data_IF_718432929133
#
_entry.id   IF_718432929133
#
_cell.length_a   1.000
_cell.length_b   1.000
_cell.length_c   1.000
_cell.angle_alpha   90.00
_cell.angle_beta   90.00
_cell.angle_gamma   90.00
#
_symmetry.space_group_name_H-M   'P 1'
#
loop_
_entity.id
_entity.type
_entity.pdbx_description
1 polymer ?
#
# COMPACT_ATOMS: atom_id res chain seq x y z
N UNK A 1 -7.76 25.79 -0.98
CA UNK A 1 -8.00 24.95 -0.15
C UNK A 1 -7.00 24.59 0.85
N UNK A 2 -7.71 23.85 1.77
CA UNK A 2 -7.51 23.80 3.19
C UNK A 2 -6.16 23.12 3.17
N UNK A 3 -4.74 23.53 3.23
CA UNK A 3 -3.98 22.23 3.52
C UNK A 3 -4.33 20.85 4.16
N UNK A 4 -3.79 19.35 3.90
CA UNK A 4 -4.19 18.10 4.39
C UNK A 4 -3.47 18.29 5.81
N UNK A 5 -4.38 17.91 6.70
CA UNK A 5 -3.90 17.95 8.10
C UNK A 5 -3.79 15.97 8.49
N UNK A 6 -3.12 15.68 9.26
CA UNK A 6 -2.93 14.00 9.94
C UNK A 6 -4.19 14.11 11.48
N UNK A 7 -4.51 13.20 11.11
CA UNK A 7 -6.07 12.99 11.85
C UNK A 7 -5.90 11.87 12.40
N UNK A 8 -6.41 11.55 13.62
CA UNK A 8 -6.85 10.38 14.26
C UNK A 8 -8.43 10.04 15.27
N UNK A 9 -8.76 9.39 14.79
CA UNK A 9 -10.29 9.19 15.38
C UNK A 9 -10.20 7.98 16.24
N UNK A 10 -10.53 8.55 18.24
CA UNK A 10 -10.38 7.94 18.75
C UNK A 10 -11.93 7.03 18.95
N UNK A 11 -11.75 5.54 18.93
CA UNK A 11 -12.91 4.59 19.16
C UNK A 11 -13.05 3.62 20.24
N UNK A 12 -13.98 3.15 20.60
CA UNK A 12 -14.25 2.18 21.14
C UNK A 12 -13.77 1.11 21.14
N UNK A 13 -12.25 0.01 21.05
CA UNK A 13 -11.53 -1.16 20.94
C UNK A 13 -10.29 -0.81 21.22
N UNK A 14 -9.84 -2.18 21.53
CA UNK A 14 -8.54 -2.79 21.60
C UNK A 14 -7.55 -2.78 20.28
N UNK A 15 -7.39 -2.06 19.24
CA UNK A 15 -6.79 -2.49 18.13
C UNK A 15 -7.14 -1.36 17.38
N UNK A 16 -6.21 -0.68 16.11
CA UNK A 16 -6.19 0.44 15.06
C UNK A 16 -6.08 0.33 14.04
N UNK A 17 -6.66 1.07 13.34
CA UNK A 17 -6.00 0.65 11.37
C UNK A 17 -5.29 2.56 11.40
N UNK A 18 -4.31 2.35 10.97
CA UNK A 18 -3.61 2.82 10.37
C UNK A 18 -3.21 2.94 9.20
N UNK A 19 -3.37 4.57 8.40
CA UNK A 19 -3.09 4.39 7.09
C UNK A 19 -2.08 5.79 7.22
N UNK A 20 -1.32 5.51 5.99
CA UNK A 20 -0.21 6.45 5.49
C UNK A 20 -0.34 6.80 3.81
N UNK A 21 -1.21 8.00 3.18
CA UNK A 21 -1.03 7.89 2.28
C UNK A 21 -0.76 9.26 1.39
N UNK A 22 0.06 9.06 0.48
CA UNK A 22 0.44 10.37 -0.63
C UNK A 22 0.19 10.23 -1.91
N UNK A 23 0.00 11.66 -2.55
CA UNK A 23 -0.29 12.07 -3.80
C UNK A 23 0.77 10.52 -5.09
N UNK A 24 0.55 10.28 -6.18
CA UNK A 24 1.27 9.64 -6.36
C UNK A 24 0.83 9.00 -8.06
N UNK A 25 1.79 9.29 -9.20
CA UNK A 25 0.96 9.05 -10.47
C UNK A 25 0.54 7.49 -10.82
N UNK A 26 -0.05 7.69 -11.40
CA UNK A 26 -0.66 6.04 -11.53
C UNK A 26 0.22 5.38 -12.53
N UNK A 27 0.84 4.17 -12.60
CA UNK A 27 1.73 3.22 -13.43
C UNK A 27 1.60 2.02 -12.49
N UNK A 28 1.31 1.35 -13.36
CA UNK A 28 1.30 0.40 -13.36
C UNK A 28 2.30 -1.06 -12.44
N UNK A 29 3.64 -0.76 -13.14
CA UNK A 29 5.00 -1.39 -12.66
C UNK A 29 4.70 -0.84 -10.78
N UNK A 30 4.12 -0.15 -10.58
CA UNK A 30 4.16 -0.16 -9.15
C UNK A 30 2.89 -0.92 -8.46
N UNK A 31 2.36 -1.56 -9.22
CA UNK A 31 1.98 -2.91 -8.68
C UNK A 31 2.35 -3.99 -7.95
N UNK A 32 3.85 -3.83 -8.88
CA UNK A 32 4.71 -5.17 -8.36
C UNK A 32 5.74 -4.35 -7.27
N UNK A 33 6.03 -2.92 -6.92
CA UNK A 33 6.60 -2.45 -6.12
C UNK A 33 5.71 -2.38 -4.51
N UNK A 34 4.41 -2.63 -4.76
CA UNK A 34 3.17 -2.65 -3.58
C UNK A 34 3.06 -4.25 -3.39
N UNK A 35 3.10 -5.13 -4.17
CA UNK A 35 3.31 -6.41 -4.18
C UNK A 35 4.23 -6.71 -3.02
N UNK A 36 5.69 -6.18 -3.25
CA UNK A 36 7.37 -6.70 -2.90
C UNK A 36 6.61 -5.93 -1.31
N UNK A 37 6.32 -4.64 -1.84
CA UNK A 37 6.47 -3.73 -0.03
C UNK A 37 5.40 -4.53 1.04
N UNK A 38 4.37 -5.21 0.41
CA UNK A 38 3.42 -5.81 1.17
C UNK A 38 3.89 -6.85 1.63
N UNK A 39 3.98 -7.91 0.87
CA UNK A 39 4.09 -9.54 1.70
C UNK A 39 6.29 -9.77 1.76
N UNK A 40 6.71 -9.10 1.42
CA UNK A 40 8.67 -9.05 1.68
C UNK A 40 8.76 -7.95 2.38
N UNK A 41 8.49 -6.87 3.26
CA UNK A 41 8.54 -6.26 4.16
C UNK A 41 7.29 -6.32 5.50
N UNK A 42 6.57 -5.57 4.87
CA UNK A 42 5.37 -5.16 6.06
C UNK A 42 4.72 -6.62 6.54
N UNK A 43 4.56 -7.09 5.81
CA UNK A 43 3.90 -8.57 6.45
C UNK A 43 4.47 -9.11 7.35
N UNK A 44 5.99 -8.97 7.71
CA UNK A 44 6.95 -9.48 8.23
C UNK A 44 7.37 -8.67 9.40
N UNK A 45 7.13 -7.29 9.14
CA UNK A 45 7.77 -6.36 10.13
C UNK A 45 6.30 -5.65 10.61
N UNK A 46 5.20 -5.56 10.42
CA UNK A 46 3.95 -4.99 10.60
C UNK A 46 3.28 -6.09 11.47
N UNK A 47 2.82 -7.23 10.54
CA UNK A 47 2.22 -8.04 11.22
C UNK A 47 2.44 -9.18 11.96
N UNK A 48 3.74 -10.30 11.64
CA UNK A 48 4.38 -11.14 12.46
C UNK A 48 5.00 -10.57 13.56
N UNK A 49 5.79 -9.81 13.33
CA UNK A 49 7.12 -9.24 14.57
C UNK A 49 6.13 -7.79 15.36
N UNK A 50 4.88 -7.20 14.61
CA UNK A 50 4.19 -6.21 15.09
C UNK A 50 3.01 -6.54 15.94
N UNK A 51 2.52 -7.92 15.66
CA UNK A 51 1.14 -8.53 16.06
C UNK A 51 -0.33 -8.01 15.34
N UNK A 52 0.04 -7.10 14.52
CA UNK A 52 -1.53 -6.74 12.96
C UNK A 52 -2.01 -7.87 12.61
N UNK A 53 -3.14 -7.74 12.47
CA UNK A 53 -3.51 -8.91 11.48
C UNK A 53 -3.69 -8.53 10.45
N UNK A 54 -3.55 -7.64 9.98
CA UNK A 54 -3.38 -7.22 8.25
C UNK A 54 -2.13 -6.02 8.21
N UNK A 55 -1.59 -5.52 7.35
CA UNK A 55 -1.21 -4.75 6.44
C UNK A 55 -0.95 -4.73 4.81
N UNK A 56 -0.47 -3.70 4.14
CA UNK A 56 -0.18 -3.66 2.81
C UNK A 56 0.28 -2.38 2.31
N UNK A 57 0.67 -2.51 1.21
CA UNK A 57 0.61 -1.01 0.44
C UNK A 57 -0.05 -1.20 -0.59
N UNK A 58 -1.16 -0.40 -1.14
CA UNK A 58 -1.77 -0.62 -2.34
C UNK A 58 -1.74 0.62 -3.10
N UNK A 59 -1.99 0.85 -4.62
CA UNK A 59 -1.63 1.56 -5.58
C UNK A 59 -2.98 2.08 -6.03
N UNK A 60 -3.27 3.20 -6.30
CA UNK A 60 -4.32 3.64 -6.87
C UNK A 60 -4.16 5.00 -7.60
N UNK A 61 -4.91 5.24 -8.27
CA UNK A 61 -5.50 6.07 -9.41
C UNK A 61 -5.09 7.20 -8.89
N UNK A 62 -3.91 7.75 -8.70
CA UNK A 62 -3.42 8.95 -7.98
C UNK A 62 -3.14 9.24 -6.78
N UNK A 63 -3.30 8.47 -5.99
CA UNK A 63 -2.82 8.21 -4.68
C UNK A 63 -2.12 7.01 -4.44
N UNK A 64 -1.23 6.78 -3.85
CA UNK A 64 -0.68 5.71 -3.14
C UNK A 64 -1.12 5.54 -1.61
N UNK A 65 -1.08 4.43 -0.86
CA UNK A 65 -0.96 4.39 0.53
C UNK A 65 -0.45 3.19 1.60
N UNK A 66 -0.20 3.47 2.56
CA UNK A 66 0.69 1.62 3.26
C UNK A 66 -0.98 1.84 4.35
N UNK A 67 -1.34 0.86 4.87
CA UNK A 67 -2.58 0.68 5.94
C UNK A 67 -2.12 -0.58 7.16
N UNK A 68 -2.88 -0.34 7.68
CA UNK A 68 -2.86 -1.69 8.97
C UNK A 68 -4.03 -1.83 9.15
N UNK A 69 -4.40 -3.17 9.88
CA UNK A 69 -5.48 -4.05 9.93
C UNK A 69 -5.53 -4.62 11.35
N UNK A 70 -6.34 -4.10 12.39
CA UNK A 70 -6.66 -4.32 13.68
C UNK A 70 -5.14 -4.39 14.30
N UNK A 71 -4.42 -3.29 14.54
CA UNK A 71 -3.08 -2.95 14.83
C UNK A 71 -2.92 -2.92 16.28
N UNK A 72 -2.57 -3.63 16.79
CA UNK A 72 -2.00 -3.45 18.33
C UNK A 72 -1.13 -1.94 18.73
N UNK A 73 -0.48 -1.48 17.60
CA UNK A 73 0.42 -0.62 17.58
C UNK A 73 0.53 0.54 16.48
N UNK A 74 0.01 1.77 17.10
CA UNK A 74 0.40 2.75 16.14
C UNK A 74 1.28 3.38 15.86
N UNK A 75 2.25 3.99 16.67
CA UNK A 75 3.26 4.93 16.53
C UNK A 75 4.23 3.36 16.01
N UNK A 76 4.26 2.43 15.88
CA UNK A 76 5.40 1.37 15.85
C UNK A 76 5.13 1.22 14.02
N UNK A 77 3.92 1.27 13.98
CA UNK A 77 3.66 0.84 12.00
C UNK A 77 4.62 1.89 11.53
N UNK A 78 3.65 3.15 12.15
CA UNK A 78 4.52 4.25 11.37
C UNK A 78 5.81 4.48 11.21
N UNK A 79 6.63 3.98 12.26
CA UNK A 79 8.23 3.65 12.12
C UNK A 79 8.31 2.58 11.23
N UNK A 80 7.79 1.70 11.19
CA UNK A 80 8.04 1.00 10.10
C UNK A 80 7.82 1.04 9.01
N UNK A 81 6.63 1.73 8.37
CA UNK A 81 6.72 2.44 7.52
C UNK A 81 7.93 3.14 6.83
N UNK A 82 8.20 4.06 7.89
CA UNK A 82 9.40 5.12 7.63
C UNK A 82 10.32 4.04 6.89
N UNK A 83 10.55 3.07 7.53
CA UNK A 83 11.77 2.14 7.20
C UNK A 83 11.90 1.15 5.88
N UNK A 84 10.82 0.68 5.40
CA UNK A 84 10.56 0.27 4.67
C UNK A 84 11.35 0.36 3.17
N UNK A 85 11.28 2.12 2.79
CA UNK A 85 11.63 2.15 0.88
C UNK A 85 12.93 2.05 1.61
N UNK A 86 13.75 1.91 2.72
CA UNK A 86 15.52 2.13 2.82
C UNK A 86 15.86 0.62 2.47
N UNK A 87 14.75 -0.44 3.53
CA UNK A 87 15.00 -2.05 3.06
C UNK A 87 15.21 -2.63 2.04
N UNK A 88 13.64 -2.01 1.12
CA UNK A 88 13.62 -2.29 -0.20
C UNK A 88 14.98 -2.24 -1.29
N UNK A 89 15.04 -1.01 -1.17
CA UNK A 89 16.53 -0.68 -1.87
C UNK A 89 17.30 -1.04 -1.45
N UNK A 90 18.00 -1.71 -0.24
CA UNK A 90 18.92 -2.36 0.06
C UNK A 90 19.18 -3.70 0.06
N UNK A 91 17.78 -4.13 -0.89
CA UNK A 91 17.81 -5.58 -0.91
C UNK A 91 18.22 -6.06 -2.28
N UNK A 92 19.24 -7.62 -2.40
CA UNK A 92 19.84 -8.06 -3.48
C UNK A 92 18.05 -8.99 -3.99
N UNK A 93 17.79 -8.56 -5.31
CA UNK A 93 16.93 -9.36 -6.41
C UNK A 93 17.41 -10.53 -6.98
N UNK A 94 17.22 -11.59 -6.57
CA UNK A 94 17.32 -12.77 -7.93
C UNK A 94 16.37 -12.57 -9.30
N UNK A 95 16.88 -13.15 -10.12
CA UNK A 95 15.82 -13.48 -10.98
C UNK A 95 14.81 -14.41 -10.83
N UNK A 96 14.66 -15.42 -9.59
CA UNK A 96 13.58 -16.12 -8.80
C UNK A 96 12.53 -14.86 -8.13
N UNK A 97 13.02 -14.75 -7.47
CA UNK A 97 12.23 -13.66 -6.84
C UNK A 97 11.78 -12.32 -7.62
N UNK A 98 12.28 -12.05 -8.53
CA UNK A 98 11.08 -11.14 -9.66
C UNK A 98 10.14 -11.75 -10.29
N UNK A 99 10.56 -12.95 -10.88
CA UNK A 99 9.58 -13.70 -11.33
C UNK A 99 8.55 -13.81 -10.15
N UNK A 100 8.78 -14.18 -9.12
CA UNK A 100 7.70 -14.10 -8.05
C UNK A 100 6.87 -13.31 -8.15
N UNK A 101 7.54 -12.32 -7.56
CA UNK A 101 6.91 -10.80 -7.38
C UNK A 101 5.88 -10.78 -9.43
N UNK A 102 6.61 -10.40 -10.26
CA UNK A 102 5.74 -10.42 -11.45
C UNK A 102 4.84 -11.66 -11.07
N UNK A 103 4.70 -12.68 -11.05
CA UNK A 103 3.57 -13.92 -11.18
C UNK A 103 2.34 -13.54 -10.23
N UNK A 104 2.88 -13.14 -9.10
CA UNK A 104 2.04 -12.72 -7.61
C UNK A 104 1.03 -11.26 -8.43
N UNK A 105 1.86 -10.65 -8.61
CA UNK A 105 0.79 -9.28 -9.21
C UNK A 105 0.10 -9.92 -10.41
N UNK A 106 0.74 -10.67 -11.39
CA UNK A 106 -0.73 -10.78 -12.37
C UNK A 106 -1.02 -11.43 -12.29
N UNK A 107 -1.28 -12.82 -10.88
CA UNK A 107 -2.78 -13.38 -10.34
C UNK A 107 -3.82 -13.06 -9.91
N UNK A 108 -3.85 -11.28 -9.92
CA UNK A 108 -4.45 -10.86 -9.37
C UNK A 108 -5.40 -9.43 -10.84
N UNK A 109 -4.26 -9.89 -12.29
CA UNK A 109 -5.11 -9.81 -12.78
C UNK A 109 -5.96 -10.69 -14.53
N UNK A 110 -5.77 -11.99 -13.87
CA UNK A 110 -6.27 -13.10 -14.20
C UNK A 110 -6.72 -13.96 -13.08
N UNK A 111 -7.74 -13.44 -12.49
CA UNK A 111 -8.37 -14.67 -11.35
C UNK A 111 -9.09 -15.04 -12.32
N UNK A 112 -9.34 -16.72 -11.84
CA UNK A 112 -10.71 -17.53 -12.17
C UNK A 112 -12.05 -16.72 -12.04
N UNK A 113 -12.66 -16.18 -12.70
CA UNK A 113 -13.80 -16.04 -13.01
C UNK A 113 -15.42 -16.44 -13.63
N UNK A 114 -16.17 -16.61 -12.28
CA UNK A 114 -17.61 -17.30 -13.09
C UNK A 114 -18.35 -16.10 -13.91
N UNK A 115 -19.13 -16.94 -14.86
CA UNK A 115 -19.72 -16.20 -15.79
C UNK A 115 -20.65 -14.72 -15.41
N UNK A 116 -20.98 -14.78 -14.40
CA UNK A 116 -21.27 -13.49 -13.68
C UNK A 116 -20.04 -11.77 -13.65
N UNK A 117 -19.08 -13.14 -13.25
CA UNK A 117 -17.89 -11.93 -13.21
C UNK A 117 -17.49 -11.41 -14.39
N UNK A 118 -17.29 -12.47 -15.26
CA UNK A 118 -17.01 -12.02 -16.67
C UNK A 118 -17.52 -11.13 -17.23
N UNK A 119 -19.04 -10.77 -17.29
CA UNK A 119 -19.53 -9.91 -17.91
C UNK A 119 -19.74 -8.61 -17.40
N UNK A 120 -19.59 -8.98 -15.60
CA UNK A 120 -19.43 -7.31 -15.18
C UNK A 120 -18.05 -7.14 -15.30
N UNK A 121 -16.81 -7.69 -15.74
CA UNK A 121 -15.62 -7.28 -16.18
C UNK A 121 -15.74 -6.67 -17.42
N UNK A 122 -16.19 -7.44 -18.92
CA UNK A 122 -16.92 -6.91 -19.84
C UNK A 122 -17.19 -5.50 -20.14
N UNK A 123 -18.33 -4.64 -19.31
CA UNK A 123 -19.20 -4.03 -18.63
C UNK A 123 -18.19 -3.07 -18.28
N UNK A 124 -17.50 -3.41 -17.18
CA UNK A 124 -16.53 -2.29 -16.99
C UNK A 124 -15.53 -1.98 -17.67
N UNK A 125 -15.05 -2.92 -18.64
CA UNK A 125 -14.14 -2.40 -19.87
C UNK A 125 -14.48 -1.50 -20.60
N UNK A 126 -15.84 -1.71 -20.95
CA UNK A 126 -16.56 -1.10 -21.59
C UNK A 126 -16.43 0.42 -21.74
N UNK A 127 -17.39 0.41 -20.08
CA UNK A 127 -17.90 1.68 -19.80
C UNK A 127 -16.60 2.60 -19.38
N UNK A 128 -15.33 2.13 -18.71
CA UNK A 128 -14.38 2.47 -18.69
C UNK A 128 -13.82 3.08 -19.69
N UNK A 129 -13.73 2.65 -21.25
CA UNK A 129 -13.08 2.72 -22.15
C UNK A 129 -11.57 1.57 -22.35
N UNK A 130 -11.57 0.70 -21.72
CA UNK A 130 -10.13 0.28 -21.67
C UNK A 130 -10.22 -1.11 -22.83
N UNK A 131 -9.23 -0.68 -23.62
CA UNK A 131 -8.81 -1.30 -24.86
C UNK A 131 -8.18 -3.03 -24.63
N UNK A 132 -8.05 -3.84 -25.59
CA UNK A 132 -7.26 -4.65 -25.37
C UNK A 132 -5.52 -4.21 -25.53
N UNK A 133 -5.53 -3.02 -26.27
CA UNK A 133 -4.13 -2.01 -26.56
C UNK A 133 -4.06 -1.70 -24.82
N UNK A 134 -4.42 -1.37 -24.53
CA UNK A 134 -4.36 -0.11 -22.57
C UNK A 134 -4.05 -1.74 -22.14
N UNK A 135 -4.49 -2.84 -21.97
CA UNK A 135 -4.57 -4.02 -21.39
C UNK A 135 -3.15 -4.70 -21.63
N UNK A 136 -3.18 -4.96 -22.93
CA UNK A 136 -1.34 -5.49 -23.22
C UNK A 136 -0.32 -4.45 -22.91
N UNK A 137 -0.85 -3.02 -22.86
CA UNK A 137 0.60 -2.53 -22.42
C UNK A 137 0.64 -2.23 -21.02
N UNK A 138 -0.71 -2.40 -20.04
CA UNK A 138 -0.36 -2.53 -18.45
C UNK A 138 0.07 -3.98 -18.40
N UNK A 139 0.02 -5.30 -18.91
CA UNK A 139 0.47 -6.32 -19.39
C UNK A 139 2.28 -5.97 -19.02
N UNK A 140 2.55 -5.49 -20.08
CA UNK A 140 3.99 -5.47 -21.05
C UNK A 140 4.74 -4.45 -19.46
N UNK A 141 3.98 -3.51 -19.08
CA UNK A 141 4.76 -2.53 -18.02
C UNK A 141 4.99 -3.04 -16.73
N UNK A 142 4.25 -4.53 -16.33
CA UNK A 142 4.18 -5.26 -15.04
C UNK A 142 5.49 -6.18 -15.19
N UNK A 143 5.17 -6.79 -16.31
CA UNK A 143 6.65 -8.14 -16.67
C UNK A 143 7.31 -7.46 -17.20
N UNK A 144 7.74 -5.91 -17.26
CA UNK A 144 9.08 -5.61 -17.90
C UNK A 144 9.84 -4.91 -16.70
N UNK A 145 8.73 -5.02 -15.70
CA UNK A 145 10.10 -4.67 -14.19
C UNK A 145 11.07 -5.59 -13.78
N UNK A 146 12.47 -4.91 -13.74
CA UNK A 146 13.52 -4.85 -13.75
C UNK A 146 14.25 -5.04 -11.53
N UNK A 147 14.86 -5.48 -11.41
CA UNK A 147 15.32 -5.33 -9.77
C UNK A 147 16.55 -3.85 -9.70
N UNK A 148 16.49 -3.59 -11.03
CA UNK A 148 17.10 -2.01 -11.01
C UNK A 148 16.11 -1.10 -10.54
N UNK A 149 15.00 -1.38 -11.65
CA UNK A 149 13.62 -0.59 -11.34
C UNK A 149 12.96 -0.89 -9.64
N UNK A 150 12.95 -1.81 -9.29
CA UNK A 150 12.43 -1.86 -8.10
C UNK A 150 13.57 -1.17 -6.96
N UNK A 151 14.73 -1.04 -6.90
CA UNK A 151 15.42 -0.54 -5.88
C UNK A 151 15.53 1.03 -6.05
N UNK A 152 15.47 1.47 -7.19
CA UNK A 152 15.33 3.01 -7.68
C UNK A 152 14.01 3.32 -7.11
N UNK A 153 12.61 2.70 -7.44
CA UNK A 153 11.49 3.16 -7.14
C UNK A 153 11.16 3.44 -5.73
N UNK A 154 11.79 1.79 -4.94
CA UNK A 154 11.93 1.84 -3.94
C UNK A 154 12.57 3.09 -2.80
N UNK A 155 13.64 3.21 -3.05
CA UNK A 155 14.52 4.49 -2.92
C UNK A 155 13.88 5.61 -2.88
N UNK A 156 13.04 6.09 -4.21
CA UNK A 156 12.66 6.85 -4.01
C UNK A 156 11.36 7.56 -3.38
N UNK A 157 10.82 5.73 -2.69
CA UNK A 157 9.70 6.29 -2.09
C UNK A 157 9.65 6.97 -0.75
N UNK A 158 10.67 7.41 -0.05
CA UNK A 158 10.54 7.50 1.41
C UNK A 158 10.28 9.71 0.84
N UNK A 159 10.28 10.05 -0.33
CA UNK A 159 10.33 11.33 -0.46
C UNK A 159 8.74 11.69 -0.68
N UNK A 160 8.02 10.91 -1.30
CA UNK A 160 6.33 11.52 -1.14
C UNK A 160 5.73 10.80 -0.36
N UNK A 161 6.33 10.15 0.80
CA UNK A 161 5.56 9.01 2.34
C UNK A 161 5.81 10.35 3.21
N UNK A 162 7.03 11.14 2.94
CA UNK A 162 7.35 12.06 3.72
C UNK A 162 6.28 12.98 4.29
N UNK A 163 5.76 13.68 2.66
CA UNK A 163 4.83 14.67 2.29
C UNK A 163 3.23 13.87 2.26
N UNK A 164 3.06 12.56 2.76
CA UNK A 164 1.85 11.62 3.02
C UNK A 164 0.84 12.57 3.98
N UNK A 165 0.06 12.31 3.88
CA UNK A 165 -1.33 12.35 5.48
C UNK A 165 -1.36 11.36 6.00
N UNK A 166 -1.09 11.43 7.32
CA UNK A 166 -1.66 10.13 8.05
C UNK A 166 -2.99 10.01 8.94
N UNK A 167 -3.80 9.12 8.84
CA UNK A 167 -5.02 8.81 9.27
C UNK A 167 -5.24 7.64 9.89
N UNK A 168 -5.83 8.08 11.32
CA UNK A 168 -6.04 6.78 12.66
C UNK A 168 -7.06 6.64 13.11
N UNK A 169 -7.50 5.18 12.82
CA UNK A 169 -8.86 4.83 14.26
C UNK A 169 -8.27 4.30 15.01
N UNK A 170 -8.08 4.33 16.35
CA UNK A 170 -7.41 3.92 17.27
C UNK A 170 -8.34 3.95 19.16
N UNK A 171 -8.05 3.17 19.86
CA UNK A 171 -8.01 3.11 21.45
C UNK A 171 -7.39 4.61 21.84
N UNK A 172 -8.12 4.94 22.64
CA UNK A 172 -7.65 6.47 23.07
C UNK A 172 -6.64 6.11 23.92
N UNK A 173 -6.09 5.42 24.27
CA UNK A 173 -4.52 5.09 24.90
C UNK A 173 -3.40 5.13 24.01
N UNK A 174 -3.94 4.33 22.76
CA UNK A 174 -3.16 4.03 21.67
C UNK A 174 -2.57 5.79 20.44
N UNK A 175 -3.77 6.08 20.75
CA UNK A 175 -3.36 7.22 19.72
C UNK A 175 -3.23 8.60 21.04
N UNK A 176 -3.31 8.92 22.49
CA UNK A 176 -2.88 9.60 23.32
C UNK A 176 -1.16 8.99 23.23
N UNK A 177 -0.16 7.87 23.43
CA UNK A 177 0.73 7.63 23.05
C UNK A 177 1.43 7.97 21.88
N UNK A 178 1.01 8.41 20.49
CA UNK A 178 0.85 8.91 19.55
C UNK A 178 0.68 9.51 19.15
N UNK A 179 0.04 10.88 19.90
CA UNK A 179 -0.36 12.39 19.68
C UNK A 179 0.86 13.17 19.22
N UNK A 180 1.78 13.38 18.71
CA UNK A 180 2.59 13.91 18.41
C UNK A 180 2.93 13.69 16.84
N UNK A 181 1.78 12.50 16.56
CA UNK A 181 1.85 12.50 14.94
C UNK A 181 0.38 13.22 14.06
N UNK A 182 -0.20 13.51 14.98
CA UNK A 182 -1.62 14.04 14.52
C UNK A 182 -1.46 15.28 14.61
N UNK A 183 -2.11 15.95 14.03
CA UNK A 183 -2.61 17.81 14.06
C UNK A 183 -3.98 17.44 14.55
N UNK A 184 -5.18 16.59 14.45
CA UNK A 184 -6.48 16.39 15.13
C UNK A 184 -6.43 15.36 15.65
N UNK A 185 -7.16 15.50 16.87
CA UNK A 185 -8.21 14.14 17.24
C UNK A 185 -9.14 14.36 17.96
N UNK A 186 -10.04 13.90 16.88
CA UNK A 186 -11.43 13.52 17.42
C UNK A 186 -12.08 12.41 18.44
N UNK A 187 -13.22 12.28 19.10
CA UNK A 187 -13.12 11.35 19.53
C UNK A 187 -14.66 11.01 18.75
N UNK A 188 -14.93 9.57 18.63
CA UNK A 188 -16.56 8.99 17.35
C UNK A 188 -17.21 8.99 18.58
N UNK A 189 -17.98 9.90 19.06
CA UNK A 189 -19.32 9.51 19.96
C UNK A 189 -19.99 8.41 19.22
#
# INVERSE_FOLDING_TARGET
MTPPVNEAFVIQGGVNYDVLAWPMAFAQERRVLAQVMSYEYLWHAVREVGGAYGTGMLPGSGVELLYTYRDPHIRGSYENFAKGPAELAGREYTGSDLNEFIVGTMARFDPPRKPRQQALETDRRWFCGVTDQLDAADRAAICGVTAQWLKTAAAELARPMAGGVRCAFGSREAIEGAKDLFDVIESLE
#
